data_IF_269645956383
#
_entry.id   IF_269645956383
#
_cell.length_a   1.000
_cell.length_b   1.000
_cell.length_c   1.000
_cell.angle_alpha   90.00
_cell.angle_beta   90.00
_cell.angle_gamma   90.00
#
_symmetry.space_group_name_H-M   'P 1'
#
loop_
_entity.id
_entity.type
_entity.pdbx_description
1 polymer ?
#
# COMPACT_ATOMS: atom_id res chain seq x y z
N UNK A 1 16.66 0.44 -17.05
CA UNK A 1 16.33 -1.28 -17.96
C UNK A 1 17.57 -2.00 -18.04
N UNK A 2 18.62 -1.69 -16.67
CA UNK A 2 20.08 -2.52 -16.55
C UNK A 2 20.31 -3.67 -14.84
N UNK A 3 18.87 -3.23 -14.28
CA UNK A 3 19.16 -4.12 -12.98
C UNK A 3 18.46 -5.02 -12.71
N UNK A 4 17.37 -5.51 -13.51
CA UNK A 4 16.45 -6.60 -13.59
C UNK A 4 18.21 -7.73 -14.33
N UNK A 5 18.71 -7.61 -15.00
CA UNK A 5 20.01 -8.11 -15.85
C UNK A 5 20.76 -8.20 -14.36
N UNK A 6 21.12 -8.23 -13.39
CA UNK A 6 21.50 -8.51 -12.22
C UNK A 6 20.92 -9.30 -11.70
N UNK A 7 19.58 -9.60 -11.40
CA UNK A 7 18.69 -10.56 -10.82
C UNK A 7 18.44 -11.62 -12.30
N UNK A 8 18.53 -11.31 -13.07
CA UNK A 8 18.25 -12.37 -14.51
C UNK A 8 19.54 -13.21 -15.11
N UNK A 9 21.03 -12.68 -14.65
CA UNK A 9 22.29 -12.90 -14.65
C UNK A 9 22.66 -14.15 -14.29
N UNK A 10 21.65 -14.35 -12.81
CA UNK A 10 22.24 -15.48 -12.06
C UNK A 10 21.47 -16.89 -12.35
N UNK A 11 20.89 -16.87 -12.64
CA UNK A 11 19.66 -17.94 -13.31
C UNK A 11 19.87 -19.07 -13.79
N UNK A 12 21.52 -19.26 -14.27
CA UNK A 12 22.00 -20.59 -14.60
C UNK A 12 22.73 -21.50 -13.66
N UNK A 13 21.60 -22.16 -12.25
CA UNK A 13 21.67 -22.83 -11.65
C UNK A 13 20.91 -22.99 -10.15
N UNK A 14 19.58 -22.96 -10.60
CA UNK A 14 18.54 -22.72 -9.53
C UNK A 14 17.50 -23.68 -10.31
N UNK A 15 17.13 -25.28 -10.10
CA UNK A 15 15.98 -25.88 -10.46
C UNK A 15 15.32 -26.09 -8.81
N UNK A 16 13.80 -25.87 -8.72
CA UNK A 16 12.51 -25.59 -7.91
C UNK A 16 12.75 -27.05 -7.02
N UNK A 17 12.62 -26.81 -5.52
CA UNK A 17 11.81 -26.98 -5.14
C UNK A 17 12.80 -26.76 -3.54
N UNK A 18 11.94 -25.91 -2.62
CA UNK A 18 12.72 -25.22 -1.52
C UNK A 18 13.89 -24.66 -1.11
N UNK A 19 14.58 -23.58 -1.96
CA UNK A 19 15.50 -23.12 -2.03
C UNK A 19 16.10 -23.26 -0.36
N UNK A 20 16.94 -23.98 -0.55
CA UNK A 20 18.27 -24.12 1.10
C UNK A 20 18.88 -23.07 1.13
N UNK A 21 19.02 -22.60 2.49
CA UNK A 21 19.49 -21.64 3.04
C UNK A 21 20.56 -21.09 2.47
N UNK A 22 21.64 -21.77 1.92
CA UNK A 22 22.44 -21.05 0.90
C UNK A 22 22.08 -20.44 0.12
N UNK A 23 20.78 -20.98 -0.49
CA UNK A 23 20.28 -19.93 -1.95
C UNK A 23 19.76 -18.50 -0.97
N UNK A 24 18.79 -18.84 -0.16
CA UNK A 24 18.09 -17.66 0.31
C UNK A 24 19.13 -16.92 0.74
N UNK A 25 20.33 -17.13 1.61
CA UNK A 25 21.35 -16.36 1.78
C UNK A 25 22.02 -15.51 0.57
N UNK A 26 22.19 -16.41 -0.51
CA UNK A 26 22.79 -15.87 -1.70
C UNK A 26 21.93 -14.81 -2.13
N UNK A 27 20.11 -15.03 -2.06
CA UNK A 27 19.24 -14.01 -3.16
C UNK A 27 19.40 -12.95 -1.99
N UNK A 28 19.50 -13.00 -0.37
CA UNK A 28 19.35 -11.75 0.08
C UNK A 28 20.83 -11.24 -0.01
N UNK A 29 21.92 -11.60 -0.25
CA UNK A 29 23.51 -11.01 -0.17
C UNK A 29 23.09 -10.11 -1.38
N UNK A 30 22.66 -10.94 -2.60
CA UNK A 30 22.24 -10.28 -3.85
C UNK A 30 21.43 -8.92 -3.56
N UNK A 31 19.90 -8.86 -3.18
CA UNK A 31 19.35 -8.38 -3.58
C UNK A 31 20.04 -6.56 -2.14
N UNK A 32 20.74 -7.25 -1.07
CA UNK A 32 21.18 -5.99 -0.79
C UNK A 32 22.65 -5.41 -1.95
N UNK A 33 23.11 -6.20 -2.48
CA UNK A 33 24.43 -5.82 -3.27
C UNK A 33 23.27 -5.27 -4.12
N UNK A 34 22.52 -4.73 -4.63
CA UNK A 34 21.96 -4.45 -5.89
C UNK A 34 21.07 -3.12 -5.12
N UNK A 35 20.71 -3.48 -3.71
CA UNK A 35 19.75 -2.14 -3.48
C UNK A 35 21.24 -1.12 -2.81
N UNK A 36 22.42 -1.47 -2.77
CA UNK A 36 23.49 -0.38 -2.19
C UNK A 36 23.94 -0.16 -3.14
N UNK A 37 24.20 -0.36 -4.23
CA UNK A 37 24.76 0.13 -5.70
C UNK A 37 24.53 1.44 -5.93
N UNK A 38 24.80 2.70 -5.66
CA UNK A 38 24.54 3.83 -6.27
C UNK A 38 23.74 3.84 -7.09
N UNK A 39 24.58 3.32 -8.59
CA UNK A 39 24.31 3.76 -9.96
C UNK A 39 22.75 2.93 -10.05
N UNK A 40 22.91 1.43 -9.36
CA UNK A 40 21.05 0.91 -9.59
C UNK A 40 19.96 1.57 -8.96
N UNK A 41 20.46 2.37 -7.80
CA UNK A 41 19.40 2.28 -7.20
C UNK A 41 18.90 4.01 -8.18
N UNK A 42 19.53 4.61 -8.01
CA UNK A 42 19.46 5.88 -9.04
C UNK A 42 18.72 5.69 -10.39
N UNK A 43 18.95 4.75 -11.02
CA UNK A 43 18.10 4.51 -12.12
C UNK A 43 16.89 3.94 -11.96
N UNK A 44 16.54 3.19 -11.27
CA UNK A 44 15.36 2.62 -10.28
C UNK A 44 14.63 3.15 -10.63
N UNK A 45 15.06 4.62 -9.22
CA UNK A 45 14.02 5.23 -8.66
C UNK A 45 13.56 6.24 -9.76
N UNK A 46 14.74 6.54 -10.85
CA UNK A 46 14.33 7.75 -12.05
C UNK A 46 13.21 6.67 -12.66
N UNK A 47 13.24 5.65 -12.93
CA UNK A 47 12.25 4.70 -13.77
C UNK A 47 10.63 4.86 -13.00
N UNK A 48 10.99 4.54 -11.97
CA UNK A 48 9.83 4.66 -10.55
C UNK A 48 9.11 6.45 -10.73
N UNK A 49 10.01 6.94 -10.46
CA UNK A 49 9.57 8.43 -10.55
C UNK A 49 8.69 9.37 -11.89
N UNK A 50 9.47 8.73 -12.91
CA UNK A 50 8.57 8.55 -14.47
C UNK A 50 7.58 8.05 -14.75
N UNK A 51 7.25 6.51 -14.31
CA UNK A 51 6.40 5.84 -14.03
C UNK A 51 5.03 6.85 -13.42
N UNK A 52 5.49 6.65 -11.93
CA UNK A 52 4.24 7.54 -11.57
C UNK A 52 4.00 9.14 -12.37
N UNK A 53 4.93 9.74 -12.90
CA UNK A 53 4.36 11.05 -13.63
C UNK A 53 4.21 12.01 -12.17
N UNK A 54 4.46 11.93 -11.08
CA UNK A 54 3.95 12.61 -10.03
C UNK A 54 4.58 14.33 -10.01
N UNK A 55 5.25 14.48 -11.21
CA UNK A 55 5.40 16.14 -11.58
C UNK A 55 6.64 16.58 -10.86
N UNK A 56 7.39 17.31 -11.42
CA UNK A 56 8.85 18.07 -11.02
C UNK A 56 8.76 18.44 -9.13
N UNK A 57 7.93 19.12 -8.57
CA UNK A 57 7.63 19.49 -7.22
C UNK A 57 7.92 18.01 -6.01
N UNK A 58 7.26 16.87 -6.70
CA UNK A 58 7.16 16.06 -5.75
C UNK A 58 8.13 14.78 -6.18
N UNK A 59 8.61 14.91 -6.98
CA UNK A 59 9.53 14.08 -7.65
C UNK A 59 11.39 13.79 -6.80
N UNK A 60 11.71 15.35 -6.42
CA UNK A 60 12.82 15.65 -5.34
C UNK A 60 12.17 14.44 -4.08
N UNK A 61 11.06 14.96 -3.69
CA UNK A 61 10.46 14.89 -2.46
C UNK A 61 10.77 12.76 -2.27
N UNK A 62 9.86 12.92 -3.67
CA UNK A 62 9.92 10.84 -3.33
C UNK A 62 10.96 10.42 -3.33
N UNK A 63 11.96 10.96 -4.08
CA UNK A 63 13.26 10.30 -4.53
C UNK A 63 14.14 10.32 -3.16
N UNK A 64 14.28 11.40 -2.04
CA UNK A 64 14.71 11.18 -0.86
C UNK A 64 14.07 9.78 -0.09
N UNK A 65 12.62 10.18 0.07
CA UNK A 65 11.79 9.14 0.77
C UNK A 65 12.07 7.99 0.39
N UNK A 66 11.92 7.64 -0.51
CA UNK A 66 12.75 6.06 -1.40
C UNK A 66 13.90 5.53 -1.18
N UNK A 67 15.05 6.49 -1.03
CA UNK A 67 16.28 6.79 -0.61
C UNK A 67 16.39 6.37 0.73
N UNK A 68 15.60 6.72 1.77
CA UNK A 68 15.66 6.68 3.38
C UNK A 68 14.96 5.42 3.17
N UNK A 69 13.94 5.10 3.23
CA UNK A 69 13.29 3.67 2.87
C UNK A 69 14.27 2.33 2.41
N UNK A 70 14.54 2.38 1.15
CA UNK A 70 15.20 1.23 0.89
C UNK A 70 16.93 1.30 0.94
N UNK A 71 17.25 2.12 1.91
CA UNK A 71 18.77 2.21 2.57
C UNK A 71 18.64 1.61 3.72
N UNK A 72 17.54 1.58 4.56
CA UNK A 72 17.23 1.02 6.06
C UNK A 72 17.80 -0.37 6.19
N UNK A 73 18.98 -0.65 6.68
CA UNK A 73 19.01 -2.08 6.46
C UNK A 73 17.60 -2.96 7.59
N UNK A 74 16.67 -2.62 8.41
CA UNK A 74 15.59 -3.13 8.97
C UNK A 74 14.50 -3.44 7.89
N UNK A 75 14.30 -2.50 7.09
CA UNK A 75 13.67 -2.36 5.86
C UNK A 75 14.24 -3.79 4.69
N UNK A 76 15.23 -3.67 4.49
CA UNK A 76 16.19 -4.36 3.38
C UNK A 76 15.89 -5.41 4.26
N UNK A 77 16.05 -6.08 5.09
CA UNK A 77 15.87 -7.19 5.75
C UNK A 77 14.46 -7.58 5.71
N UNK A 78 13.51 -7.06 5.97
CA UNK A 78 12.40 -7.58 5.65
C UNK A 78 11.54 -7.34 4.70
N UNK A 79 12.16 -6.74 3.59
CA UNK A 79 11.81 -6.93 2.09
C UNK A 79 11.78 -8.24 1.87
N UNK A 80 13.15 -8.59 2.03
CA UNK A 80 13.72 -9.96 1.79
C UNK A 80 13.02 -11.24 2.50
N UNK A 81 12.51 -10.98 3.80
CA UNK A 81 11.91 -11.81 4.58
C UNK A 81 10.50 -12.32 3.95
N UNK A 82 10.16 -11.81 3.27
CA UNK A 82 8.52 -11.35 2.62
C UNK A 82 8.45 -11.83 1.43
N UNK A 83 9.52 -11.26 0.45
CA UNK A 83 9.86 -11.97 -0.55
C UNK A 83 10.36 -13.49 -0.83
N UNK A 84 11.23 -13.99 0.41
CA UNK A 84 11.35 -15.23 0.50
C UNK A 84 10.04 -15.82 1.17
N UNK A 85 8.94 -15.44 1.86
CA UNK A 85 7.58 -15.71 2.37
C UNK A 85 6.75 -16.00 0.98
N UNK A 86 6.49 -15.65 0.38
CA UNK A 86 6.10 -15.31 -0.69
C UNK A 86 6.01 -15.99 -2.55
N UNK A 87 7.51 -16.31 -1.94
CA UNK A 87 8.15 -17.74 -3.43
C UNK A 87 8.48 -16.48 -4.36
N UNK A 88 8.67 -15.43 -3.87
CA UNK A 88 9.28 -14.61 -5.46
C UNK A 88 10.64 -14.99 -6.35
N UNK A 89 11.31 -15.94 -5.27
CA UNK A 89 12.37 -16.49 -5.80
C UNK A 89 11.82 -17.21 -6.64
N UNK A 90 10.98 -18.28 -6.28
CA UNK A 90 10.81 -19.77 -7.24
C UNK A 90 9.92 -18.91 -8.53
N UNK A 91 8.86 -18.25 -8.40
CA UNK A 91 8.48 -16.95 -9.80
C UNK A 91 9.82 -16.43 -10.48
N UNK A 92 10.50 -15.54 -10.07
CA UNK A 92 12.13 -15.18 -11.09
C UNK A 92 12.61 -16.66 -11.20
N UNK A 93 13.37 -17.54 -10.84
CA UNK A 93 13.44 -18.81 -11.55
C UNK A 93 13.00 -19.45 -12.30
N UNK A 94 11.33 -19.50 -12.04
CA UNK A 94 10.43 -20.28 -12.84
C UNK A 94 10.55 -19.42 -14.43
N UNK A 95 10.58 -18.39 -14.59
CA UNK A 95 10.46 -16.88 -15.38
C UNK A 95 11.33 -17.52 -16.32
N UNK A 96 11.51 -17.72 -17.74
CA UNK A 96 12.55 -18.09 -18.80
C UNK A 96 12.62 -16.48 -19.61
N UNK A 97 11.94 -16.00 -19.68
CA UNK A 97 11.59 -14.00 -20.26
C UNK A 97 12.21 -12.69 -18.84
N UNK A 98 13.91 -12.42 -18.93
CA UNK A 98 13.97 -11.37 -18.78
C UNK A 98 12.89 -10.15 -18.42
N UNK A 99 12.23 -9.87 -19.54
CA UNK A 99 11.05 -8.85 -18.95
C UNK A 99 9.67 -9.25 -18.42
N UNK A 100 9.57 -10.52 -18.43
CA UNK A 100 8.55 -11.02 -17.62
C UNK A 100 8.91 -10.93 -16.33
N UNK A 101 9.96 -11.43 -15.44
CA UNK A 101 10.71 -11.50 -14.23
C UNK A 101 10.84 -10.01 -14.04
N UNK A 102 11.28 -9.15 -15.04
CA UNK A 102 10.79 -7.26 -14.48
C UNK A 102 9.66 -7.09 -13.65
N UNK A 103 8.48 -7.46 -14.74
CA UNK A 103 7.12 -6.72 -14.34
C UNK A 103 6.90 -7.64 -12.95
N UNK A 104 7.46 -9.30 -13.27
CA UNK A 104 6.85 -10.07 -11.58
C UNK A 104 7.25 -9.33 -10.81
N UNK A 105 8.87 -8.69 -10.89
CA UNK A 105 9.58 -8.55 -9.63
C UNK A 105 9.08 -7.36 -8.83
N UNK A 106 8.96 -5.56 -9.89
CA UNK A 106 8.32 -5.16 -9.85
C UNK A 106 6.88 -5.26 -9.01
N UNK A 107 6.06 -5.71 -9.55
CA UNK A 107 4.64 -5.89 -8.69
C UNK A 107 4.75 -6.48 -7.31
N UNK A 108 5.48 -7.22 -7.30
CA UNK A 108 5.69 -8.27 -5.91
C UNK A 108 5.90 -7.29 -5.00
N UNK A 109 7.35 -6.92 -5.73
CA UNK A 109 8.30 -5.23 -4.71
C UNK A 109 7.01 -4.68 -4.25
N UNK A 110 6.05 -4.64 -4.99
CA UNK A 110 5.04 -3.23 -4.64
C UNK A 110 4.08 -3.77 -3.65
N UNK A 111 3.70 -4.86 -3.93
CA UNK A 111 3.04 -5.69 -3.30
C UNK A 111 3.47 -5.67 -1.58
N UNK A 112 4.60 -6.10 -1.70
CA UNK A 112 5.48 -6.27 -0.39
C UNK A 112 5.53 -5.26 0.65
N UNK A 113 5.99 -3.95 -0.23
CA UNK A 113 5.51 -2.82 0.06
C UNK A 113 4.81 -2.19 0.44
N UNK A 114 3.14 -2.62 -0.27
CA UNK A 114 2.03 -2.29 0.62
C UNK A 114 1.63 -2.91 2.09
N UNK A 115 1.90 -4.19 1.87
CA UNK A 115 1.80 -5.04 2.98
C UNK A 115 2.16 -4.69 3.85
N UNK A 116 3.33 -4.60 4.38
CA UNK A 116 4.36 -4.13 4.95
C UNK A 116 4.12 -2.62 5.83
N UNK A 117 3.73 -1.44 5.08
CA UNK A 117 2.85 -0.02 5.36
C UNK A 117 1.83 -0.93 6.35
N UNK A 118 0.86 -1.64 5.32
CA UNK A 118 -0.59 -1.88 5.89
C UNK A 118 -0.39 -2.26 7.28
N UNK A 119 0.62 -3.32 7.57
CA UNK A 119 0.44 -3.64 9.16
C UNK A 119 1.09 -2.89 9.68
N UNK A 120 2.48 -1.81 9.47
CA UNK A 120 2.68 -1.02 9.81
C UNK A 120 1.45 0.71 10.40
N UNK A 121 0.97 0.55 9.59
CA UNK A 121 -0.23 1.63 9.99
C UNK A 121 -1.65 1.08 10.70
N UNK A 122 -2.00 0.02 11.75
CA UNK A 122 -2.47 -1.25 12.26
C UNK A 122 -1.82 -0.79 13.66
N UNK A 123 -0.09 -0.92 13.79
CA UNK A 123 0.48 -0.41 15.22
C UNK A 123 0.66 0.82 15.10
N UNK A 124 0.43 1.85 14.71
CA UNK A 124 0.18 3.40 15.05
C UNK A 124 -0.73 3.95 15.79
N UNK A 125 -0.06 5.02 16.49
CA UNK A 125 -1.29 6.01 16.91
C UNK A 125 -2.58 5.99 16.50
N UNK A 126 -3.19 6.44 17.80
CA UNK A 126 -4.49 6.76 17.15
C UNK A 126 -5.08 7.79 16.15
N UNK A 127 -3.95 9.02 16.71
CA UNK A 127 -3.67 10.08 15.49
C UNK A 127 -3.15 9.90 14.21
N UNK A 128 -2.49 9.03 14.15
CA UNK A 128 -2.06 9.14 13.05
C UNK A 128 -2.54 8.23 12.10
N UNK A 129 -3.30 6.86 12.80
CA UNK A 129 -4.20 6.16 12.13
C UNK A 129 -5.54 7.02 11.45
N UNK A 130 -5.67 7.99 12.49
CA UNK A 130 -7.28 9.28 12.15
C UNK A 130 -6.58 9.87 10.63
N UNK A 131 -4.88 10.27 10.91
CA UNK A 131 -4.46 10.81 9.58
C UNK A 131 -4.49 10.59 8.30
N UNK A 132 -4.37 9.06 8.49
CA UNK A 132 -4.56 8.24 7.55
C UNK A 132 -5.82 8.41 6.51
N UNK A 133 -6.98 8.20 7.66
CA UNK A 133 -8.35 7.94 7.40
C UNK A 133 -8.62 9.43 6.36
N UNK A 134 -8.05 10.62 7.45
CA UNK A 134 -8.38 12.06 6.73
C UNK A 134 -7.76 12.33 5.32
N UNK A 135 -6.17 11.94 5.10
CA UNK A 135 -6.24 11.47 3.85
C UNK A 135 -6.54 10.95 2.87
N UNK A 136 -7.03 9.88 2.90
CA UNK A 136 -7.43 8.84 1.94
C UNK A 136 -8.62 9.19 1.90
N UNK A 137 -9.59 9.91 2.80
CA UNK A 137 -11.07 10.72 2.26
C UNK A 137 -10.62 12.17 1.55
N UNK A 138 -9.91 12.41 1.40
CA UNK A 138 -9.53 13.73 0.33
C UNK A 138 -8.89 13.61 -0.64
N UNK A 139 -8.52 12.15 -0.29
CA UNK A 139 -7.74 12.16 -2.15
C UNK A 139 -8.94 11.50 -3.18
N UNK A 140 -9.93 10.76 -2.09
CA UNK A 140 -11.29 10.52 -3.29
C UNK A 140 -11.84 11.54 -3.34
N UNK A 141 -11.77 12.67 -3.48
CA UNK A 141 -12.28 14.09 -3.91
C UNK A 141 -11.03 14.47 -5.21
N UNK A 142 -10.29 13.97 -5.06
CA UNK A 142 -9.13 14.94 -6.32
C UNK A 142 -8.85 13.77 -7.19
N UNK A 143 -8.47 11.88 -6.84
CA UNK A 143 -8.59 11.21 -7.93
C UNK A 143 -9.31 10.97 -9.03
N UNK A 144 -8.67 10.66 -10.13
CA UNK A 144 -9.29 10.37 -11.77
C UNK A 144 -10.36 9.17 -10.93
N UNK A 145 -11.62 9.62 -11.59
CA UNK A 145 -13.00 8.77 -11.28
C UNK A 145 -12.32 7.13 -11.32
N UNK A 146 -12.20 6.67 -12.44
CA UNK A 146 -11.81 5.67 -12.63
C UNK A 146 -11.21 4.83 -11.98
N UNK A 147 -10.21 5.52 -10.66
CA UNK A 147 -9.46 4.60 -10.23
C UNK A 147 -10.14 4.43 -8.82
N UNK A 148 -11.47 5.43 -8.64
CA UNK A 148 -11.99 5.16 -7.11
C UNK A 148 -12.09 3.77 -6.81
N UNK A 149 -12.89 2.86 -7.87
CA UNK A 149 -13.39 1.30 -7.70
C UNK A 149 -12.21 0.36 -7.30
N UNK A 150 -11.04 0.44 -7.89
CA UNK A 150 -10.00 0.13 -7.99
C UNK A 150 -9.28 0.35 -6.20
N UNK A 151 -9.42 1.54 -5.88
CA UNK A 151 -9.09 2.17 -4.41
C UNK A 151 -10.18 1.34 -3.24
N UNK A 152 -11.42 0.96 -3.67
CA UNK A 152 -12.33 1.04 -2.72
C UNK A 152 -12.23 -0.51 -2.62
N UNK A 153 -12.19 -1.19 -3.70
CA UNK A 153 -12.26 -2.38 -4.14
C UNK A 153 -10.99 -3.53 -4.14
N UNK A 154 -10.09 -3.46 -3.52
CA UNK A 154 -9.24 -4.23 -3.36
C UNK A 154 -9.15 -6.12 -3.78
N UNK A 155 -10.01 -6.41 -3.72
CA UNK A 155 -10.31 -8.19 -4.48
C UNK A 155 -10.80 -7.56 -5.98
N UNK A 156 -10.35 -8.41 -6.63
CA UNK A 156 -10.42 -8.81 -7.95
C UNK A 156 -10.39 -7.28 -8.80
N UNK A 157 -9.35 -6.76 -8.63
CA UNK A 157 -8.28 -6.03 -8.98
C UNK A 157 -7.53 -6.30 -9.80
N UNK A 158 -6.63 -6.22 -11.10
CA UNK A 158 -5.33 -6.77 -11.46
C UNK A 158 -4.61 -5.86 -10.62
N UNK A 159 -3.43 -6.82 -10.36
CA UNK A 159 -2.36 -5.90 -10.00
C UNK A 159 -1.66 -4.78 -9.97
N UNK A 160 -1.60 -4.41 -11.83
CA UNK A 160 -0.93 -3.91 -12.73
C UNK A 160 -2.55 -2.84 -12.17
N UNK A 161 -3.67 -2.53 -12.35
CA UNK A 161 -4.70 -1.77 -12.03
C UNK A 161 -4.34 -1.13 -10.54
N UNK A 162 -3.60 -1.60 -9.54
CA UNK A 162 -3.57 -1.44 -7.94
C UNK A 162 -2.61 -0.79 -7.99
N UNK A 163 -1.76 -1.01 -8.56
CA UNK A 163 -0.30 0.08 -9.06
C UNK A 163 -0.81 1.45 -9.79
N UNK A 164 -1.50 1.28 -10.63
CA UNK A 164 -1.98 2.50 -11.29
C UNK A 164 -3.27 3.20 -10.99
N UNK A 165 -3.53 2.74 -9.70
CA UNK A 165 -4.17 3.40 -9.29
C UNK A 165 -3.67 4.50 -7.65
N UNK A 166 -2.48 2.94 -7.00
CA UNK A 166 -1.90 4.14 -6.23
C UNK A 166 -1.02 5.01 -6.67
N UNK A 167 -0.29 5.25 -7.89
CA UNK A 167 0.17 6.22 -9.00
C UNK A 167 -0.46 7.41 -8.80
N UNK A 168 -1.97 7.04 -9.72
CA UNK A 168 -2.78 8.42 -9.63
C UNK A 168 -3.05 8.86 -8.38
N UNK A 169 -3.48 7.98 -7.00
CA UNK A 169 -3.76 8.73 -5.85
C UNK A 169 -2.40 9.84 -5.50
N UNK A 170 -1.50 9.23 -5.88
CA UNK A 170 -0.05 9.61 -4.93
C UNK A 170 0.11 11.60 -6.18
N UNK A 171 -0.43 11.01 -7.17
CA UNK A 171 -0.21 12.85 -8.11
C UNK A 171 -1.49 13.23 -7.64
N UNK A 172 -2.88 12.60 -7.34
CA UNK A 172 -3.76 13.71 -6.96
C UNK A 172 -3.54 14.81 -6.00
N UNK A 173 -2.79 14.09 -4.68
CA UNK A 173 -2.25 14.77 -3.36
C UNK A 173 -1.55 16.37 -4.00
N UNK A 174 -2.12 17.17 -3.43
CA UNK A 174 -1.41 18.42 -3.24
C UNK A 174 0.12 18.44 -2.45
N UNK A 175 0.96 19.39 -2.56
CA UNK A 175 2.09 19.13 -2.12
C UNK A 175 2.04 18.60 -0.58
N UNK A 176 1.23 19.53 -0.01
CA UNK A 176 1.27 19.86 1.64
C UNK A 176 0.82 17.87 1.72
N UNK A 177 -0.29 17.73 1.14
CA UNK A 177 -0.91 15.70 1.12
C UNK A 177 0.00 15.45 0.83
N UNK A 178 0.82 15.61 -0.22
CA UNK A 178 1.97 14.50 -0.30
C UNK A 178 3.16 14.52 0.41
N UNK A 179 3.60 15.68 1.37
CA UNK A 179 4.63 15.30 1.94
C UNK A 179 3.81 14.57 3.44
N UNK A 180 2.93 14.49 3.47
CA UNK A 180 2.01 14.28 4.84
C UNK A 180 1.86 12.63 4.63
N UNK A 181 1.47 12.42 3.24
CA UNK A 181 1.32 11.08 3.11
C UNK A 181 3.11 10.55 3.07
N UNK A 182 3.97 11.01 2.54
CA UNK A 182 5.27 10.20 2.27
C UNK A 182 6.01 10.03 4.18
N UNK A 183 5.59 11.20 5.15
CA UNK A 183 5.62 10.95 6.29
C UNK A 183 4.74 9.70 7.24
N UNK A 184 3.65 9.66 6.92
CA UNK A 184 3.06 9.23 7.72
C UNK A 184 3.60 7.26 7.10
N UNK A 185 3.36 7.42 5.76
CA UNK A 185 3.81 6.12 5.18
C UNK A 185 5.63 5.36 5.70
N UNK A 186 6.48 6.84 6.08
CA UNK A 186 7.28 6.30 6.55
C UNK A 186 7.18 5.83 7.85
N UNK A 187 6.64 6.80 8.87
CA UNK A 187 6.03 6.37 10.10
C UNK A 187 5.31 4.66 10.40
N UNK A 188 4.34 4.53 9.28
CA UNK A 188 4.14 3.32 9.23
C UNK A 188 4.86 2.01 9.04
N UNK A 189 6.40 2.03 8.31
CA UNK A 189 7.07 1.20 8.00
C UNK A 189 7.81 1.26 9.28
N UNK A 190 8.23 2.28 9.74
CA UNK A 190 9.23 2.65 10.77
C UNK A 190 8.40 1.72 12.36
N UNK A 191 6.84 1.30 12.47
CA UNK A 191 6.42 1.27 13.55
C UNK A 191 6.45 -0.49 13.37
N UNK A 192 6.41 -1.38 11.87
CA UNK A 192 5.88 -1.97 11.50
C UNK A 192 7.38 -3.06 12.12
N UNK A 193 8.72 -2.54 11.55
CA UNK A 193 10.20 -2.87 12.11
C UNK A 193 10.48 -3.03 13.66
N UNK A 194 9.74 -1.99 14.05
CA UNK A 194 9.24 -2.44 15.25
C UNK A 194 9.55 -3.56 15.91
N UNK A 195 9.54 -3.91 16.87
CA UNK A 195 9.19 -5.28 18.16
C UNK A 195 7.74 -4.96 18.34
N UNK A 196 6.98 -5.90 17.50
CA UNK A 196 5.36 -5.93 18.00
C UNK A 196 5.26 -5.83 19.14
N UNK A 197 4.98 -4.22 20.29
CA UNK A 197 4.40 -4.24 21.17
C UNK A 197 2.61 -5.06 21.31
N UNK A 198 2.23 -6.24 21.73
CA UNK A 198 1.13 -6.85 21.33
C UNK A 198 0.04 -6.40 21.53
N UNK A 199 -0.74 -5.45 20.72
CA UNK A 199 -2.04 -5.00 20.81
C UNK A 199 -3.24 -6.02 21.27
N UNK A 200 -3.82 -6.19 21.76
CA UNK A 200 -4.97 -7.17 22.08
C UNK A 200 -6.10 -7.04 20.96
N UNK A 201 -6.54 -7.83 20.24
CA UNK A 201 -7.20 -7.92 19.22
C UNK A 201 -8.69 -7.61 19.50
N UNK A 202 -9.54 -7.07 18.82
CA UNK A 202 -11.08 -6.33 19.58
C UNK A 202 -11.96 -7.20 20.08
N UNK A 203 -12.45 -7.17 20.64
CA UNK A 203 -13.59 -7.84 21.38
C UNK A 203 -14.56 -8.19 20.77
N UNK A 204 -15.35 -8.84 20.56
CA UNK A 204 -17.00 -8.45 20.10
C UNK A 204 -17.73 -7.66 20.07
N UNK A 205 -17.77 -7.53 21.73
CA UNK A 205 -18.35 -6.51 22.25
C UNK A 205 -17.72 -4.68 21.58
N UNK A 206 -16.11 -5.41 21.40
CA UNK A 206 -15.62 -3.15 20.79
C UNK A 206 -16.51 -3.57 19.68
N UNK A 207 -15.96 -4.48 18.86
CA UNK A 207 -16.80 -4.44 17.06
C UNK A 207 -17.83 -4.56 17.26
N UNK A 208 -18.69 -4.69 18.03
CA UNK A 208 -20.35 -4.45 17.33
C UNK A 208 -20.49 -3.09 18.43
N UNK A 209 -19.72 -2.58 19.38
CA UNK A 209 -20.03 -1.03 19.78
C UNK A 209 -19.66 0.12 18.40
N UNK A 210 -18.53 -0.35 18.27
CA UNK A 210 -17.69 0.15 16.67
C UNK A 210 -18.90 0.46 15.43
N UNK A 211 -18.53 -0.73 15.47
CA UNK A 211 -20.45 -0.91 14.16
C UNK A 211 -21.68 -0.06 13.91
N UNK A 212 -21.83 -0.27 15.78
CA UNK A 212 -22.94 0.12 15.51
C UNK A 212 -22.97 1.82 15.49
N UNK A 213 -21.54 2.39 16.23
CA UNK A 213 -21.72 4.00 16.27
C UNK A 213 -21.12 4.42 14.39
N UNK A 214 -20.26 3.79 13.99
CA UNK A 214 -19.80 3.89 12.34
C UNK A 214 -21.58 3.58 11.44
N UNK A 215 -22.69 2.86 11.58
CA UNK A 215 -23.30 2.87 10.83
C UNK A 215 -24.42 3.88 11.48
N UNK A 216 -23.95 4.52 12.49
CA UNK A 216 -24.94 5.60 12.72
C UNK A 216 -24.98 7.35 12.14
N UNK A 217 -23.32 7.11 12.63
CA UNK A 217 -22.53 8.15 11.79
C UNK A 217 -22.57 7.99 10.53
N UNK A 218 -22.34 7.02 9.38
CA UNK A 218 -22.45 6.34 8.15
C UNK A 218 -23.79 7.32 7.65
N UNK A 219 -25.02 6.42 8.41
CA UNK A 219 -26.64 7.09 7.93
C UNK A 219 -26.78 8.62 7.85
N UNK A 220 -26.32 8.88 8.98
CA UNK A 220 -26.51 10.49 9.10
C UNK A 220 -25.37 11.38 7.95
N UNK A 221 -24.06 11.00 8.01
CA UNK A 221 -23.41 11.60 6.86
C UNK A 221 -23.95 11.16 5.30
N UNK A 222 -24.94 10.54 5.20
CA UNK A 222 -25.85 9.72 3.51
C UNK A 222 -26.90 10.42 3.87
N UNK A 223 -27.27 10.61 4.18
CA UNK A 223 -29.01 11.95 4.74
C UNK A 223 -28.08 13.17 4.16
N UNK A 224 -27.11 13.00 4.44
CA UNK A 224 -26.91 15.14 4.10
C UNK A 224 -26.51 14.91 2.41
N UNK A 225 -26.08 13.59 1.91
CA UNK A 225 -25.67 13.99 0.40
C UNK A 225 -26.96 14.39 -0.54
N UNK A 226 -26.59 15.31 -1.38
CA UNK A 226 -27.47 15.55 -2.50
C UNK A 226 -28.64 14.80 -3.11
N UNK A 227 -27.25 13.13 -3.45
CA UNK A 227 -27.94 11.84 -4.23
C UNK A 227 -27.07 10.55 -3.50
N UNK A 228 -27.85 10.36 -2.37
CA UNK A 228 -27.06 8.99 -2.02
C UNK A 228 -27.23 7.79 -2.42
N UNK A 229 -28.33 7.61 -3.42
CA UNK A 229 -28.45 6.53 -4.17
C UNK A 229 -26.86 5.66 -4.61
N UNK A 230 -26.27 6.98 -5.38
CA UNK A 230 -24.84 6.38 -6.14
C UNK A 230 -23.89 5.47 -5.07
N UNK A 231 -24.16 6.34 -3.88
CA UNK A 231 -22.99 5.76 -2.87
C UNK A 231 -23.69 4.37 -2.00
N UNK A 232 -25.09 4.13 -2.26
CA UNK A 232 -25.46 2.90 -2.12
C UNK A 232 -25.19 1.77 -2.71
N UNK A 233 -25.57 1.67 -4.15
CA UNK A 233 -25.14 0.99 -5.13
C UNK A 233 -24.04 0.79 -5.27
N UNK A 234 -23.02 1.92 -4.87
CA UNK A 234 -21.28 1.16 -5.06
C UNK A 234 -20.84 -0.11 -3.55
N UNK A 235 -22.03 0.22 -2.80
CA UNK A 235 -21.47 -0.47 -1.31
C UNK A 235 -22.31 -2.03 -1.48
N UNK A 236 -23.86 -1.80 -1.87
CA UNK A 236 -24.62 -3.21 -2.15
C UNK A 236 -24.38 -3.90 -3.40
N UNK A 237 -24.45 -2.97 -4.37
CA UNK A 237 -24.42 -3.26 -6.02
C UNK A 237 -23.44 -3.04 -6.34
N UNK A 238 -21.92 -3.97 -6.29
CA UNK A 238 -20.72 -2.87 -6.75
C UNK A 238 -20.50 -3.04 -7.83
N UNK A 239 -20.83 -4.31 -8.86
CA UNK A 239 -20.74 -4.73 -10.00
C UNK A 239 -21.92 -3.70 -11.14
N UNK A 240 -22.86 -3.21 -10.76
CA UNK A 240 -23.67 -2.10 -11.26
C UNK A 240 -23.83 -0.56 -10.89
N UNK A 241 -22.88 -0.31 -10.09
CA UNK A 241 -22.43 0.84 -9.62
C UNK A 241 -21.38 1.46 -11.10
N UNK A 242 -21.50 2.97 -10.61
CA UNK A 242 -20.53 3.70 -11.68
C UNK A 242 -19.21 3.36 -10.39
N UNK A 243 -17.92 4.46 -11.74
CA UNK A 243 -16.87 4.24 -10.88
C UNK A 243 -17.12 6.00 -10.15
N UNK A 244 -18.11 6.90 -10.29
CA UNK A 244 -17.84 8.13 -9.54
C UNK A 244 -19.03 8.03 -8.39
N UNK A 245 -19.43 6.49 -8.11
CA UNK A 245 -20.15 6.03 -7.42
C UNK A 245 -19.06 5.66 -5.94
N UNK A 246 -18.46 5.47 -6.50
CA UNK A 246 -17.08 4.40 -5.86
C UNK A 246 -16.53 5.79 -5.32
N UNK A 247 -15.72 6.70 -5.79
CA UNK A 247 -15.31 8.02 -5.22
C UNK A 247 -16.23 8.91 -4.53
N UNK A 248 -17.83 8.64 -4.34
CA UNK A 248 -18.31 9.49 -3.73
C UNK A 248 -18.32 8.32 -2.24
N UNK A 249 -18.38 7.46 -2.38
CA UNK A 249 -18.83 6.13 -1.53
C UNK A 249 -17.10 6.24 -0.35
N UNK A 250 -16.05 6.12 -0.89
CA UNK A 250 -14.90 6.35 -0.69
C UNK A 250 -14.72 7.82 0.44
N UNK A 251 -14.85 8.80 -0.12
CA UNK A 251 -15.19 9.98 0.61
C UNK A 251 -15.65 9.94 1.79
N UNK A 252 -16.93 9.69 1.50
CA UNK A 252 -17.71 9.44 2.73
C UNK A 252 -17.65 8.43 3.74
N UNK A 253 -17.12 7.26 3.42
CA UNK A 253 -16.68 6.12 4.56
C UNK A 253 -15.41 6.18 4.94
N UNK A 254 -14.27 6.85 4.54
CA UNK A 254 -13.13 7.93 5.14
C UNK A 254 -13.16 8.45 5.97
N UNK A 255 -14.06 9.45 5.58
CA UNK A 255 -14.61 10.69 6.18
C UNK A 255 -14.86 10.37 7.76
N UNK A 256 -16.02 9.44 7.48
CA UNK A 256 -16.81 9.10 8.49
C UNK A 256 -15.85 8.46 10.01
N UNK A 257 -15.19 7.56 9.01
CA UNK A 257 -13.38 6.88 10.05
C UNK A 257 -12.76 8.05 10.57
N UNK A 258 -12.77 8.82 10.18
CA UNK A 258 -12.20 10.22 10.65
C UNK A 258 -12.61 10.70 11.22
N UNK A 259 -13.77 11.19 11.24
CA UNK A 259 -13.97 11.99 12.28
C UNK A 259 -14.56 11.40 13.33
N UNK A 260 -15.09 10.24 13.60
CA UNK A 260 -15.56 9.41 14.59
C UNK A 260 -14.88 9.46 15.77
N UNK A 261 -14.69 10.27 16.56
CA UNK A 261 -14.51 10.68 18.31
C UNK A 261 -14.26 8.90 18.88
N UNK A 262 -13.47 9.27 20.26
CA UNK A 262 -13.57 8.49 21.31
C UNK A 262 -13.31 7.08 20.90
N UNK A 263 -13.45 6.15 21.52
CA UNK A 263 -13.03 4.95 21.83
C UNK A 263 -13.75 3.87 20.41
N UNK A 264 -15.04 4.21 20.06
CA UNK A 264 -15.62 3.78 19.15
C UNK A 264 -14.73 3.74 17.98
N UNK A 265 -14.52 4.76 17.82
CA UNK A 265 -13.56 5.70 16.38
C UNK A 265 -12.57 4.90 16.06
N UNK A 266 -12.02 4.93 17.31
CA UNK A 266 -10.41 4.02 17.74
C UNK A 266 -10.25 2.55 17.35
N UNK A 267 -11.42 1.96 18.23
CA UNK A 267 -11.55 0.80 17.86
C UNK A 267 -12.52 0.42 15.93
N UNK A 268 -13.10 0.99 15.14
CA UNK A 268 -13.50 1.07 14.05
C UNK A 268 -12.47 1.05 13.39
N UNK A 269 -11.55 2.23 13.08
CA UNK A 269 -10.38 2.36 12.19
C UNK A 269 -9.49 1.25 12.50
N UNK A 270 -8.75 0.61 13.87
CA UNK A 270 -7.98 -0.85 13.65
C UNK A 270 -9.05 -1.82 13.33
N UNK A 271 -10.20 -1.43 13.38
CA UNK A 271 -10.96 -2.96 12.54
C UNK A 271 -10.74 -3.19 11.14
N UNK A 272 -11.01 -1.85 10.31
CA UNK A 272 -11.00 -1.60 9.28
C UNK A 272 -9.50 -1.83 8.52
N UNK A 273 -8.51 -1.35 9.39
CA UNK A 273 -6.87 -1.29 9.09
C UNK A 273 -6.64 -3.15 8.95
N UNK A 274 -7.16 -3.89 9.91
CA UNK A 274 -6.83 -5.46 10.25
C UNK A 274 -7.34 -6.27 8.81
N UNK A 275 -8.81 -5.67 8.40
CA UNK A 275 -9.65 -6.29 7.41
C UNK A 275 -8.87 -5.83 5.97
N UNK A 276 -7.91 -5.29 6.15
CA UNK A 276 -7.02 -5.39 4.88
C UNK A 276 -5.90 -5.59 4.94
N UNK A 277 -5.55 -6.68 5.85
CA UNK A 277 -4.33 -7.38 6.01
C UNK A 277 -5.20 -9.28 5.14
#
# INVERSE_FOLDING_TARGET
MQWLVVICLMVPAMQAAAATSAERDAFASALRGAMNDSAQYDALNDALIDGMNIGPEKAPLFRRYFEEVMTDPAMQQRMIDEMLATGLLDVIIASGDEAEAMRTGFSLGYEVMVSITTRGLAKMSHDDIRTFFTLMGQAFGQVETRYCRILMQQHGATQEAQILASFAFMRSLDLPQFRSYLSLSKAALAAELLPAVPRPPLTAAQLDLSNQDFVVKFQAALQELADPRGVVMSLSEPHSAADEDFCAAGKLVFTVLAEMDGLTGQWMRRATLAAAE
#
